data_IF_682098600011
#
_entry.id   IF_682098600011
#
_cell.length_a   1.000
_cell.length_b   1.000
_cell.length_c   1.000
_cell.angle_alpha   90.00
_cell.angle_beta   90.00
_cell.angle_gamma   90.00
#
_symmetry.space_group_name_H-M   'P 1'
#
loop_
_entity.id
_entity.type
_entity.pdbx_description
1 polymer ?
#
# COMPACT_ATOMS: atom_id res chain seq x y z
N UNK A 1 -7.65 7.12 -0.33
CA UNK A 1 -8.74 7.73 -1.29
C UNK A 1 -9.86 7.80 -0.21
N UNK A 2 -10.62 8.77 -0.74
CA UNK A 2 -12.06 8.95 -0.10
C UNK A 2 -13.08 8.02 -0.67
N UNK A 3 -13.28 7.52 -2.12
CA UNK A 3 -13.99 6.61 -1.75
C UNK A 3 -13.73 4.78 -1.33
N UNK A 4 -12.12 4.53 -0.65
CA UNK A 4 -11.97 3.62 -0.20
C UNK A 4 -12.54 3.56 1.63
N UNK A 5 -12.82 5.39 2.35
CA UNK A 5 -13.08 5.39 3.02
C UNK A 5 -14.62 5.17 3.01
N UNK A 6 -15.09 5.98 2.23
CA UNK A 6 -16.69 5.85 1.69
C UNK A 6 -17.09 4.54 1.31
N UNK A 7 -16.58 3.33 1.06
CA UNK A 7 -16.78 2.02 0.63
C UNK A 7 -16.57 1.35 1.99
N UNK A 8 -15.55 1.37 2.76
CA UNK A 8 -15.61 0.81 4.50
C UNK A 8 -16.48 0.98 5.50
N UNK A 9 -16.50 2.46 5.26
CA UNK A 9 -17.72 2.97 6.20
C UNK A 9 -19.28 2.65 5.82
N UNK A 10 -19.49 2.44 4.48
CA UNK A 10 -21.08 1.60 4.03
C UNK A 10 -20.91 -0.16 4.33
N UNK A 11 -19.94 -0.39 4.20
CA UNK A 11 -19.96 -2.05 4.70
C UNK A 11 -20.31 -2.50 5.51
N UNK A 12 -19.15 -1.68 7.11
CA UNK A 12 -19.35 -1.26 8.07
C UNK A 12 -20.66 -1.29 8.80
N UNK A 13 -21.38 -0.50 8.06
CA UNK A 13 -23.06 0.09 8.70
C UNK A 13 -23.54 -1.53 8.27
N UNK A 14 -23.46 -1.72 6.63
CA UNK A 14 -24.22 -3.20 6.19
C UNK A 14 -23.81 -4.26 7.66
N UNK A 15 -22.56 -4.28 7.85
CA UNK A 15 -22.20 -5.93 8.79
C UNK A 15 -22.56 -5.83 9.94
N UNK A 16 -22.82 -3.87 10.55
CA UNK A 16 -23.11 -4.11 11.34
C UNK A 16 -24.85 -3.96 11.92
N UNK A 17 -25.73 -3.77 10.44
CA UNK A 17 -27.32 -4.05 10.32
C UNK A 17 -27.36 -5.53 10.50
N UNK A 18 -26.44 -6.22 9.85
CA UNK A 18 -26.15 -7.60 10.06
C UNK A 18 -26.29 -8.11 11.20
N UNK A 19 -25.71 -7.80 11.30
CA UNK A 19 -25.43 -8.08 13.38
C UNK A 19 -26.54 -8.08 14.10
N UNK A 20 -26.96 -6.65 13.78
CA UNK A 20 -28.73 -6.79 14.51
C UNK A 20 -29.85 -7.35 14.06
N UNK A 21 -29.72 -7.90 12.64
CA UNK A 21 -30.61 -8.63 12.29
C UNK A 21 -31.74 -7.69 11.17
N UNK A 22 -31.40 -6.37 11.11
CA UNK A 22 -32.18 -5.32 10.51
C UNK A 22 -31.96 -5.58 9.00
N UNK A 23 -31.12 -6.74 8.90
CA UNK A 23 -30.76 -6.81 6.91
C UNK A 23 -30.59 -7.91 6.87
N UNK A 24 -32.15 -8.90 6.71
CA UNK A 24 -32.34 -10.32 6.10
C UNK A 24 -32.37 -10.03 4.78
N UNK A 25 -32.56 -9.10 4.16
CA UNK A 25 -32.74 -8.51 2.71
C UNK A 25 -31.67 -9.13 1.76
N UNK A 26 -29.91 -8.77 2.77
CA UNK A 26 -29.05 -9.00 1.73
C UNK A 26 -28.15 -10.57 1.81
N UNK A 27 -29.06 -11.07 1.88
CA UNK A 27 -28.45 -12.38 1.83
C UNK A 27 -29.01 -13.03 0.50
N UNK A 28 -29.17 -12.41 -0.78
CA UNK A 28 -28.88 -12.51 -1.79
C UNK A 28 -27.50 -12.87 -2.41
N UNK A 29 -26.87 -14.27 -2.82
CA UNK A 29 -25.67 -14.47 -2.63
C UNK A 29 -25.37 -14.13 -3.98
N UNK A 30 -25.96 -13.31 -4.97
CA UNK A 30 -25.22 -12.42 -5.87
C UNK A 30 -24.79 -10.90 -5.55
N UNK A 31 -25.38 -10.45 -4.10
CA UNK A 31 -25.01 -9.26 -4.05
C UNK A 31 -23.80 -9.48 -3.07
N UNK A 32 -23.31 -11.00 -2.07
CA UNK A 32 -22.03 -10.75 -1.52
C UNK A 32 -21.36 -10.96 -2.73
N UNK A 33 -21.08 -11.16 -3.99
CA UNK A 33 -20.59 -11.53 -4.91
C UNK A 33 -19.98 -10.43 -5.92
N UNK A 34 -20.64 -9.10 -5.98
CA UNK A 34 -20.98 -7.66 -6.50
C UNK A 34 -20.23 -7.01 -5.41
N UNK A 35 -20.84 -7.23 -4.08
CA UNK A 35 -19.61 -6.55 -2.64
C UNK A 35 -18.25 -6.57 -3.11
N UNK A 36 -17.62 -8.08 -3.05
CA UNK A 36 -16.24 -8.37 -3.49
C UNK A 36 -15.55 -8.20 -4.70
N UNK A 37 -16.29 -8.25 -5.71
CA UNK A 37 -15.83 -7.97 -6.68
C UNK A 37 -15.65 -6.12 -6.67
N UNK A 38 -16.90 -4.93 -6.29
CA UNK A 38 -16.09 -3.93 -6.29
C UNK A 38 -14.94 -3.90 -4.96
N UNK A 39 -15.09 -4.73 -3.93
CA UNK A 39 -13.80 -4.34 -3.09
C UNK A 39 -12.38 -4.46 -3.47
N UNK A 40 -12.36 -5.84 -4.34
CA UNK A 40 -11.17 -6.09 -5.04
C UNK A 40 -10.87 -5.18 -5.78
N UNK A 41 -11.40 -4.56 -7.24
CA UNK A 41 -11.62 -3.35 -7.81
C UNK A 41 -11.14 -2.22 -7.15
N UNK A 42 -11.56 -1.63 -5.96
CA UNK A 42 -10.99 -0.63 -5.66
C UNK A 42 -9.83 -0.95 -4.83
N UNK A 43 -9.46 -2.30 -4.35
CA UNK A 43 -8.25 -2.15 -3.47
C UNK A 43 -7.45 -2.37 -5.01
N UNK A 44 -7.37 -3.07 -6.21
CA UNK A 44 -6.68 -2.81 -7.15
C UNK A 44 -6.10 -1.53 -7.63
N UNK A 45 -7.23 -0.52 -8.02
CA UNK A 45 -6.69 0.55 -8.12
C UNK A 45 -6.12 1.22 -7.31
N UNK A 46 -6.58 0.90 -6.23
CA UNK A 46 -5.23 1.87 -4.93
C UNK A 46 -4.29 1.22 -5.33
N UNK A 47 -4.12 0.15 -5.10
CA UNK A 47 -2.83 -0.52 -4.70
C UNK A 47 -1.34 -0.27 -6.08
N UNK A 48 -2.75 -0.08 -7.36
CA UNK A 48 -1.88 -0.07 -8.40
C UNK A 48 -1.09 1.67 -8.26
N UNK A 49 -2.23 2.42 -7.97
CA UNK A 49 -1.43 3.88 -7.60
C UNK A 49 -0.27 3.68 -6.45
N UNK A 50 -0.71 3.23 -4.69
CA UNK A 50 0.59 3.36 -4.24
C UNK A 50 1.94 2.51 -4.86
N UNK A 51 2.06 1.59 -5.69
CA UNK A 51 2.90 0.46 -6.08
C UNK A 51 3.74 1.91 -6.70
N UNK A 52 3.14 2.31 -7.79
CA UNK A 52 3.85 3.50 -8.88
C UNK A 52 4.10 4.74 -8.50
N UNK A 53 3.52 5.49 -7.24
CA UNK A 53 4.12 6.07 -6.31
C UNK A 53 5.20 5.64 -5.36
N UNK A 54 5.04 4.85 -4.95
CA UNK A 54 6.20 4.27 -4.07
C UNK A 54 7.21 4.00 -4.94
N UNK A 55 7.32 3.37 -6.15
CA UNK A 55 8.48 2.78 -6.93
C UNK A 55 8.78 4.59 -7.46
N UNK A 56 8.23 5.32 -7.74
CA UNK A 56 9.19 7.06 -8.19
C UNK A 56 9.63 7.27 -6.64
N UNK A 57 9.20 7.11 -5.64
CA UNK A 57 10.07 7.46 -4.34
C UNK A 57 11.12 6.61 -4.42
N UNK A 58 11.21 5.29 -4.82
CA UNK A 58 12.34 4.68 -4.92
C UNK A 58 13.48 4.74 -5.78
N UNK A 59 13.03 5.20 -6.53
CA UNK A 59 13.73 5.90 -8.25
C UNK A 59 14.47 7.01 -7.94
N UNK A 60 13.69 8.13 -7.28
CA UNK A 60 14.18 9.09 -7.09
C UNK A 60 15.34 9.28 -5.68
N UNK A 61 15.14 8.54 -4.84
CA UNK A 61 16.20 8.12 -3.85
C UNK A 61 17.12 7.30 -4.30
N UNK A 62 17.36 6.77 -5.28
CA UNK A 62 18.19 5.77 -5.70
C UNK A 62 18.04 4.41 -4.62
N UNK A 63 17.16 4.10 -4.56
CA UNK A 63 16.84 2.66 -3.49
C UNK A 63 16.41 1.43 -4.17
N UNK A 64 17.53 0.99 -4.78
CA UNK A 64 17.54 -0.07 -5.71
C UNK A 64 16.53 -1.19 -5.20
N UNK A 65 16.99 -1.54 -4.02
CA UNK A 65 16.50 -2.56 -2.85
C UNK A 65 14.62 -2.32 -2.49
N UNK A 66 14.29 -1.27 -2.86
CA UNK A 66 13.41 -0.97 -2.64
C UNK A 66 11.94 -1.38 -3.81
N UNK A 67 12.75 -1.12 -5.08
CA UNK A 67 12.10 -1.47 -6.33
C UNK A 67 11.75 -2.98 -6.37
N UNK A 68 12.96 -3.51 -5.59
CA UNK A 68 12.59 -5.36 -5.91
C UNK A 68 11.46 -5.66 -4.64
N UNK A 69 11.50 -4.83 -3.83
CA UNK A 69 10.83 -5.07 -2.25
C UNK A 69 9.38 -4.84 -3.27
N UNK A 70 8.82 -3.60 -3.85
CA UNK A 70 7.80 -3.35 -4.67
C UNK A 70 7.59 -4.30 -5.76
N UNK A 71 8.44 -4.87 -6.41
CA UNK A 71 7.97 -6.05 -7.15
C UNK A 71 7.50 -7.13 -6.73
N UNK A 72 8.11 -7.51 -5.41
CA UNK A 72 7.87 -8.71 -4.86
C UNK A 72 6.42 -8.24 -4.05
N UNK A 73 5.77 -7.29 -3.55
CA UNK A 73 4.62 -6.94 -2.81
C UNK A 73 3.59 -7.24 -4.32
N UNK A 74 3.87 -6.63 -5.67
CA UNK A 74 2.67 -6.49 -6.42
C UNK A 74 2.65 -7.77 -7.00
N UNK A 75 3.38 -8.93 -6.82
CA UNK A 75 3.33 -10.11 -7.04
C UNK A 75 2.53 -11.36 -5.72
N UNK A 76 2.75 -10.90 -4.56
CA UNK A 76 1.70 -11.33 -3.62
C UNK A 76 0.66 -10.53 -3.53
N UNK A 77 0.22 -9.74 -4.03
CA UNK A 77 -1.15 -8.69 -4.39
C UNK A 77 -2.04 -9.75 -4.99
N UNK A 78 -0.96 -9.66 -6.56
CA UNK A 78 -1.49 -10.66 -8.09
C UNK A 78 -2.28 -12.10 -7.52
N UNK A 79 -1.19 -12.75 -6.45
CA UNK A 79 -1.98 -13.81 -6.05
C UNK A 79 -3.10 -13.66 -5.29
N UNK A 80 -2.81 -12.93 -4.25
CA UNK A 80 -3.99 -12.54 -3.82
C UNK A 80 -5.30 -12.50 -4.83
N UNK A 81 -5.04 -11.86 -5.47
CA UNK A 81 -6.73 -11.31 -6.19
C UNK A 81 -6.96 -12.70 -6.98
N UNK A 82 -5.81 -13.08 -7.57
CA UNK A 82 -6.00 -14.42 -8.51
C UNK A 82 -6.75 -15.40 -7.50
N UNK A 83 -6.41 -16.07 -6.61
CA UNK A 83 -7.06 -16.89 -5.93
C UNK A 83 -8.00 -16.27 -4.98
N UNK A 84 -8.32 -15.06 -5.11
CA UNK A 84 -10.00 -14.35 -4.37
C UNK A 84 -10.70 -14.61 -5.53
N UNK A 85 -10.59 -14.02 -7.03
CA UNK A 85 -11.09 -14.46 -7.91
C UNK A 85 -11.26 -15.55 -8.58
N UNK A 86 -10.78 -16.42 -8.53
CA UNK A 86 -11.00 -18.24 -8.55
C UNK A 86 -11.64 -19.00 -7.68
N UNK A 87 -12.09 -18.31 -6.57
CA UNK A 87 -12.44 -18.98 -5.51
C UNK A 87 -14.17 -18.10 -5.26
N UNK A 88 -14.35 -17.52 -6.38
CA UNK A 88 -16.14 -16.97 -6.51
C UNK A 88 -17.09 -17.65 -7.27
N UNK A 89 -16.46 -18.48 -8.29
CA UNK A 89 -17.17 -19.12 -8.85
C UNK A 89 -17.71 -20.49 -7.95
N UNK A 90 -16.48 -20.83 -7.56
CA UNK A 90 -16.84 -22.46 -6.66
C UNK A 90 -16.95 -22.04 -5.60
N UNK A 91 -17.39 -21.01 -5.14
CA UNK A 91 -17.95 -20.45 -3.34
C UNK A 91 -18.96 -21.77 -2.94
N UNK A 92 -19.96 -22.38 -3.96
CA UNK A 92 -20.97 -23.35 -3.47
C UNK A 92 -19.86 -24.62 -2.92
N UNK A 93 -18.57 -25.14 -3.65
CA UNK A 93 -18.14 -26.68 -3.28
C UNK A 93 -17.37 -26.23 -2.03
N UNK A 94 -16.41 -27.18 -1.20
CA UNK A 94 -15.92 -27.61 -0.33
C UNK A 94 -14.44 -27.05 -0.42
N UNK A 95 -14.27 -27.33 -2.11
CA UNK A 95 -12.43 -26.93 -3.04
C UNK A 95 -12.31 -25.44 -2.64
N UNK A 96 -13.51 -24.69 -2.63
CA UNK A 96 -13.51 -23.19 -2.46
C UNK A 96 -12.89 -22.63 -1.44
N UNK A 97 -12.84 -23.89 -0.19
CA UNK A 97 -12.62 -23.42 1.02
C UNK A 97 -11.21 -23.44 1.33
N UNK A 98 -10.40 -24.28 0.62
CA UNK A 98 -9.09 -24.33 0.37
C UNK A 98 -8.29 -22.87 -0.89
N UNK A 99 -8.92 -22.80 -1.48
CA UNK A 99 -9.26 -21.44 -2.13
C UNK A 99 -8.61 -20.40 -1.07
N UNK A 100 -10.25 -20.10 -0.46
CA UNK A 100 -10.17 -19.04 0.38
C UNK A 100 -9.24 -18.95 1.64
N UNK A 101 -8.95 -20.22 2.30
CA UNK A 101 -7.98 -20.11 2.99
C UNK A 101 -6.39 -19.81 1.84
N UNK A 102 -5.66 -20.11 1.05
CA UNK A 102 -4.91 -19.76 0.09
C UNK A 102 -4.95 -18.55 0.04
N UNK A 103 -6.29 -17.65 -0.61
CA UNK A 103 -6.12 -16.12 -0.55
C UNK A 103 -5.97 -15.59 0.98
N UNK A 104 -6.41 -15.98 1.91
CA UNK A 104 -6.02 -15.13 3.09
C UNK A 104 -4.31 -15.22 3.45
N UNK A 105 -4.21 -16.36 3.09
CA UNK A 105 -2.96 -16.71 3.63
C UNK A 105 -1.93 -15.50 3.00
N UNK A 106 -1.95 -15.45 1.67
CA UNK A 106 -1.55 -15.05 0.65
C UNK A 106 -1.58 -13.63 1.22
N UNK A 107 -3.06 -13.31 1.62
CA UNK A 107 -3.35 -11.24 1.46
C UNK A 107 -2.79 -10.97 3.64
N UNK A 108 -2.94 -12.24 4.40
CA UNK A 108 -1.86 -11.38 5.42
C UNK A 108 -0.69 -11.51 5.04
N UNK A 109 0.41 -12.50 3.74
CA UNK A 109 1.75 -11.86 4.38
C UNK A 109 2.35 -11.18 3.50
N UNK A 110 1.28 -10.47 2.55
CA UNK A 110 0.83 -9.16 1.44
C UNK A 110 1.16 -8.30 2.48
N UNK A 111 0.21 -8.01 3.44
CA UNK A 111 0.18 -7.17 4.60
C UNK A 111 0.98 -6.90 5.18
N UNK A 112 1.23 -7.72 6.12
CA UNK A 112 2.71 -7.64 6.46
C UNK A 112 4.10 -7.32 5.45
N UNK A 113 4.08 -7.44 4.78
CA UNK A 113 5.15 -7.16 3.86
C UNK A 113 4.70 -5.37 3.43
N UNK A 114 3.46 -5.33 2.84
CA UNK A 114 3.22 -3.96 2.41
C UNK A 114 3.87 -2.78 3.57
N UNK A 115 3.28 -3.25 4.86
CA UNK A 115 3.42 -2.52 6.22
C UNK A 115 5.36 -2.23 6.46
N UNK A 116 5.76 -3.59 6.27
CA UNK A 116 7.71 -3.04 6.17
C UNK A 116 8.05 -2.72 5.15
N UNK A 117 7.53 -2.55 3.85
CA UNK A 117 7.89 -1.76 3.06
C UNK A 117 7.45 -0.38 3.01
N UNK A 118 6.36 -0.08 3.39
CA UNK A 118 5.96 1.36 3.98
C UNK A 118 6.81 1.95 5.47
N UNK A 119 7.08 1.17 6.01
CA UNK A 119 8.07 1.39 7.02
C UNK A 119 9.95 1.81 6.61
N UNK A 120 10.14 0.93 5.74
CA UNK A 120 11.00 1.32 5.37
C UNK A 120 11.61 2.34 4.05
N UNK A 121 10.50 2.66 3.53
CA UNK A 121 10.21 3.95 2.76
C UNK A 121 10.68 4.96 3.50
N UNK A 122 9.30 5.08 4.56
CA UNK A 122 9.31 5.64 5.85
C UNK A 122 10.60 6.38 6.48
N UNK A 123 11.54 5.13 6.94
CA UNK A 123 12.53 5.53 7.34
C UNK A 123 14.10 6.02 6.16
N UNK A 124 13.81 5.85 5.82
CA UNK A 124 14.89 6.23 4.23
C UNK A 124 14.27 7.85 3.93
N UNK A 125 13.24 8.11 3.82
CA UNK A 125 12.96 9.47 3.41
C UNK A 125 12.85 10.27 4.89
N UNK A 126 12.48 9.64 5.63
CA UNK A 126 13.22 10.78 7.22
C UNK A 126 14.57 11.04 7.46
N UNK A 127 15.82 9.92 7.31
CA UNK A 127 16.92 9.85 7.28
C UNK A 127 17.26 10.79 6.12
N UNK A 128 16.78 10.61 4.90
CA UNK A 128 17.32 11.78 4.12
C UNK A 128 17.29 12.94 4.11
N UNK A 129 15.74 13.55 4.78
CA UNK A 129 15.75 14.73 4.83
C UNK A 129 16.84 15.42 6.47
N UNK A 130 16.85 14.11 7.32
CA UNK A 130 17.92 15.09 8.00
C UNK A 130 19.09 15.28 7.56
N UNK A 131 19.72 14.78 6.61
CA UNK A 131 21.19 14.43 5.76
C UNK A 131 20.87 15.84 4.91
N UNK A 132 19.84 16.14 4.83
CA UNK A 132 20.02 17.39 3.93
C UNK A 132 20.26 18.67 4.64
N UNK A 133 19.02 18.31 5.79
CA UNK A 133 19.25 19.75 6.39
C UNK A 133 20.68 19.72 7.04
N UNK A 134 21.22 18.66 7.60
CA UNK A 134 22.91 18.88 8.15
C UNK A 134 23.53 19.24 6.57
N UNK A 135 23.23 18.96 5.82
CA UNK A 135 24.23 19.59 4.97
C UNK A 135 23.74 21.44 4.57
N UNK A 136 22.57 21.67 4.64
CA UNK A 136 22.21 22.62 4.76
C UNK A 136 22.60 23.62 5.58
N UNK A 137 23.33 23.24 6.84
CA UNK A 137 23.68 24.11 8.09
C UNK A 137 25.20 23.66 7.77
N UNK A 138 25.66 23.07 7.31
CA UNK A 138 27.40 23.00 7.11
C UNK A 138 27.33 24.46 5.71
N UNK A 139 26.97 24.02 4.99
CA UNK A 139 26.98 24.97 3.84
C UNK A 139 26.52 26.60 4.03
N UNK A 140 25.75 27.26 5.47
CA UNK A 140 24.95 28.05 6.22
C UNK A 140 26.38 28.85 6.61
N UNK A 141 26.81 27.81 7.39
CA UNK A 141 28.26 27.78 8.37
C UNK A 141 29.11 28.32 7.81
N UNK A 142 29.66 27.50 6.59
CA UNK A 142 30.85 27.98 5.31
C UNK A 142 30.56 29.36 4.88
N UNK A 143 29.49 29.19 4.37
CA UNK A 143 29.14 30.45 4.20
C UNK A 143 29.34 31.90 4.83
N UNK A 144 29.19 32.27 6.03
CA UNK A 144 29.35 32.82 7.18
C UNK A 144 31.10 32.82 7.32
N UNK A 145 31.40 31.68 7.63
CA UNK A 145 32.99 31.63 8.07
C UNK A 145 34.56 31.68 7.20
N UNK A 146 33.43 31.70 5.85
CA UNK A 146 35.03 31.63 4.63
C UNK A 146 35.08 32.98 4.49
N UNK A 147 36.36 33.59 4.89
CA UNK A 147 37.14 34.55 5.15
C UNK A 147 37.28 35.14 3.39
N UNK A 148 36.99 36.12 2.81
CA UNK A 148 37.24 36.70 1.67
C UNK A 148 38.67 36.65 1.94
N UNK A 149 39.55 35.41 0.98
CA UNK A 149 40.96 35.46 0.33
C UNK A 149 41.22 36.54 -0.36
N UNK A 150 41.66 37.97 0.65
CA UNK A 150 42.06 38.46 -0.05
C UNK A 150 42.81 38.55 -1.31
N UNK A 151 42.28 39.43 -2.31
CA UNK A 151 43.09 39.63 -3.62
C UNK A 151 44.37 40.23 -3.67
N UNK A 152 45.53 39.64 -3.33
CA UNK A 152 46.61 40.17 -3.19
C UNK A 152 46.74 41.46 -4.56
N UNK A 153 47.04 42.60 -4.54
CA UNK A 153 46.73 43.58 -5.59
C UNK A 153 48.56 43.15 -6.25
N UNK A 154 48.69 42.73 -7.32
CA UNK A 154 50.04 43.08 -7.86
C UNK A 154 50.08 44.65 -8.36
#
# INVERSE_FOLDING_TARGET
SAALMVYFALYSALWLGKLFGVTDAFSLTWFGYADNLVYLALLLVFHIFLYAALEKIARDCGYDKGVKKIYFARVLFAMFIAFSLISLPFAAFHTAAYLQYAAFLCQLVWYIHTILLLYGFYMRVATQEIIDDEEKKIAEYDRKHTIPVGRKKK
#
